data_IF_176797326293
#
_entry.id   IF_176797326293
#
_cell.length_a   1.000
_cell.length_b   1.000
_cell.length_c   1.000
_cell.angle_alpha   90.00
_cell.angle_beta   90.00
_cell.angle_gamma   90.00
#
_symmetry.space_group_name_H-M   'P 1'
#
loop_
_entity.id
_entity.type
_entity.pdbx_description
1 polymer ?
#
# COMPACT_ATOMS: atom_id res chain seq x y z
N UNK A 1 2.08 33.11 19.41
CA UNK A 1 2.67 31.78 18.89
C UNK A 1 1.02 31.14 18.50
N UNK A 2 1.00 30.64 17.29
CA UNK A 2 -0.07 29.65 16.47
C UNK A 2 -0.62 28.74 17.35
N UNK A 3 -1.65 28.59 17.33
CA UNK A 3 -1.87 26.88 18.33
C UNK A 3 -1.88 25.78 17.08
N UNK A 4 -1.14 25.03 17.37
CA UNK A 4 -1.25 23.85 16.09
C UNK A 4 -2.30 22.80 16.72
N UNK A 5 -2.79 22.11 16.01
CA UNK A 5 -4.04 21.17 16.04
C UNK A 5 -4.08 20.02 15.03
N UNK A 6 -4.30 18.89 15.67
CA UNK A 6 -4.45 18.22 14.15
C UNK A 6 -5.93 18.42 13.77
N UNK A 7 -6.42 18.14 12.43
CA UNK A 7 -7.61 18.36 12.09
C UNK A 7 -8.48 17.99 12.06
N UNK A 8 -7.79 16.59 11.41
CA UNK A 8 -8.11 14.82 10.63
C UNK A 8 -7.29 13.76 10.60
N UNK A 9 -7.57 12.90 10.82
CA UNK A 9 -6.74 11.76 10.68
C UNK A 9 -7.42 10.21 9.70
N UNK A 10 -6.97 9.30 8.82
CA UNK A 10 -7.57 8.32 8.29
C UNK A 10 -6.53 7.54 8.37
N UNK A 11 -6.90 5.80 8.23
CA UNK A 11 -6.63 4.63 8.48
C UNK A 11 -7.03 3.88 7.47
N UNK A 12 -5.82 3.04 7.03
CA UNK A 12 -5.98 2.26 5.97
C UNK A 12 -5.39 0.82 6.39
N UNK A 13 -6.18 0.09 5.50
CA UNK A 13 -5.23 -1.30 5.55
C UNK A 13 -5.38 -2.07 4.30
N UNK A 14 -4.50 -2.60 3.89
CA UNK A 14 -4.26 -3.49 2.39
C UNK A 14 -3.56 -4.77 2.74
N UNK A 15 -5.21 -5.33 2.73
CA UNK A 15 -5.22 -7.06 2.88
C UNK A 15 -4.38 -7.40 1.77
N UNK A 16 -3.29 -7.60 1.73
CA UNK A 16 -2.18 -8.03 1.05
C UNK A 16 -1.90 -9.44 1.28
N UNK A 17 -2.40 -11.02 1.32
CA UNK A 17 -1.76 -11.90 1.55
C UNK A 17 -0.66 -12.77 0.42
N UNK A 18 -0.70 -12.82 -0.06
CA UNK A 18 0.03 -13.09 -1.24
C UNK A 18 1.48 -12.33 -1.61
N UNK A 19 1.38 -11.10 -1.32
CA UNK A 19 2.48 -9.94 -1.07
C UNK A 19 3.56 -10.54 0.09
N UNK A 20 2.51 -10.64 1.24
CA UNK A 20 3.15 -11.06 2.28
C UNK A 20 3.74 -12.38 2.36
N UNK A 21 2.91 -13.34 1.89
CA UNK A 21 3.81 -15.07 2.01
C UNK A 21 4.94 -14.81 1.09
N UNK A 22 4.80 -14.17 -0.17
CA UNK A 22 5.98 -14.62 -0.86
C UNK A 22 6.96 -13.44 -0.66
N UNK A 23 6.59 -12.49 0.05
CA UNK A 23 7.62 -10.75 -0.16
C UNK A 23 7.77 -10.82 1.57
N UNK A 24 6.56 -10.90 1.74
CA UNK A 24 7.31 -10.69 3.72
C UNK A 24 8.39 -11.21 4.06
N UNK A 25 9.23 -10.21 4.87
CA UNK A 25 10.70 -10.57 5.22
C UNK A 25 11.01 -12.35 5.79
N UNK A 26 10.37 -12.26 6.55
CA UNK A 26 10.34 -13.91 7.22
C UNK A 26 10.31 -15.00 6.16
N UNK A 27 9.04 -14.83 5.28
CA UNK A 27 8.94 -16.01 4.05
C UNK A 27 9.64 -16.03 3.52
N UNK A 28 10.26 -14.47 2.90
CA UNK A 28 11.16 -14.78 1.38
C UNK A 28 12.17 -14.97 2.09
N UNK A 29 13.22 -15.15 3.25
CA UNK A 29 13.97 -15.39 4.14
C UNK A 29 14.71 -16.57 3.78
N UNK A 30 13.14 -17.12 4.93
CA UNK A 30 13.08 -18.70 4.90
C UNK A 30 12.92 -19.62 3.50
N UNK A 31 12.18 -18.61 2.41
CA UNK A 31 12.14 -19.81 1.35
C UNK A 31 13.25 -19.70 0.57
N UNK A 32 14.40 -18.55 0.93
CA UNK A 32 15.74 -18.43 -0.18
C UNK A 32 16.91 -19.21 0.59
N UNK A 33 16.73 -19.57 1.47
CA UNK A 33 17.57 -20.22 2.92
C UNK A 33 17.35 -21.68 2.32
N UNK A 34 15.90 -21.93 3.04
CA UNK A 34 15.88 -23.23 3.20
C UNK A 34 14.79 -23.69 1.83
N UNK A 35 14.28 -23.21 0.80
CA UNK A 35 13.50 -23.23 -0.03
C UNK A 35 12.17 -23.90 0.90
N UNK A 36 10.79 -25.05 0.17
CA UNK A 36 9.88 -24.88 0.88
C UNK A 36 10.11 -25.85 2.07
N UNK A 37 8.96 -24.68 3.51
CA UNK A 37 9.62 -25.51 4.71
C UNK A 37 8.20 -25.88 5.81
N UNK A 38 8.20 -26.55 6.34
CA UNK A 38 7.17 -26.78 7.00
C UNK A 38 6.67 -25.23 7.68
N UNK A 39 7.15 -23.94 8.01
CA UNK A 39 6.93 -23.15 8.63
C UNK A 39 5.96 -22.37 7.35
N UNK A 40 6.83 -22.22 6.14
CA UNK A 40 5.73 -21.72 4.87
C UNK A 40 4.44 -22.81 4.63
N UNK A 41 4.51 -23.82 5.12
CA UNK A 41 3.07 -24.82 4.50
C UNK A 41 2.22 -24.35 5.87
N UNK A 42 2.77 -24.37 7.26
CA UNK A 42 1.61 -23.83 8.08
C UNK A 42 1.50 -22.18 7.98
N UNK A 43 2.03 -20.87 7.47
CA UNK A 43 2.21 -20.09 7.19
C UNK A 43 0.98 -19.58 6.00
N UNK A 44 0.99 -20.83 4.66
CA UNK A 44 -0.15 -20.88 4.13
C UNK A 44 -1.52 -20.92 4.49
N UNK A 45 -1.71 -21.57 5.38
CA UNK A 45 -2.70 -22.39 6.10
C UNK A 45 -3.37 -21.11 7.08
N UNK A 46 -2.61 -20.26 7.31
CA UNK A 46 -3.16 -19.32 8.55
C UNK A 46 -2.97 -17.50 8.19
N UNK A 47 -2.76 -17.95 6.92
CA UNK A 47 -3.85 -16.00 6.22
C UNK A 47 -5.07 -16.24 6.31
N UNK A 48 -5.14 -15.07 6.26
CA UNK A 48 -7.14 -15.04 6.63
C UNK A 48 -6.98 -14.37 4.92
N UNK A 49 -8.54 -14.81 4.17
CA UNK A 49 -9.37 -14.42 3.30
C UNK A 49 -9.81 -13.37 3.20
N UNK A 50 -9.98 -12.72 2.44
CA UNK A 50 -10.02 -11.16 2.57
C UNK A 50 -11.90 -10.79 3.09
N UNK A 51 -12.42 -12.06 3.46
CA UNK A 51 -13.94 -11.99 3.83
C UNK A 51 -13.74 -12.10 5.27
N UNK A 52 -12.46 -12.66 5.96
CA UNK A 52 -12.00 -13.48 7.29
C UNK A 52 -11.15 -11.67 7.64
N UNK A 53 -10.71 -10.98 6.69
CA UNK A 53 -10.17 -9.87 7.09
C UNK A 53 -10.70 -9.26 7.13
N UNK A 54 -11.94 -8.89 6.34
CA UNK A 54 -12.92 -7.43 6.63
C UNK A 54 -13.67 -7.82 7.96
N UNK A 55 -14.06 -9.00 8.23
CA UNK A 55 -15.17 -9.55 9.50
C UNK A 55 -13.98 -9.20 10.78
N UNK A 56 -12.56 -9.77 10.89
CA UNK A 56 -11.83 -9.32 11.78
C UNK A 56 -12.32 -8.05 12.53
N UNK A 57 -12.68 -7.98 13.95
CA UNK A 57 -13.20 -6.93 14.55
C UNK A 57 -11.88 -6.07 15.10
N UNK A 58 -11.18 -6.60 15.47
CA UNK A 58 -9.89 -5.30 15.28
C UNK A 58 -9.40 -4.46 13.88
N UNK A 59 -9.71 -5.09 12.34
CA UNK A 59 -9.62 -4.33 11.49
C UNK A 59 -10.89 -3.28 11.57
N UNK A 60 -11.91 -3.84 11.93
CA UNK A 60 -13.13 -3.24 11.87
C UNK A 60 -13.05 -2.01 12.86
N UNK A 61 -12.57 -2.09 14.01
CA UNK A 61 -11.74 -0.98 14.45
C UNK A 61 -11.51 -0.07 14.33
N UNK A 62 -9.94 -0.69 13.57
CA UNK A 62 -8.92 0.45 13.23
C UNK A 62 -9.47 1.19 12.29
N UNK A 63 -10.30 0.70 10.96
CA UNK A 63 -11.06 1.53 9.74
C UNK A 63 -12.37 1.98 10.57
N UNK A 64 -12.85 2.49 11.88
CA UNK A 64 -13.69 2.99 12.19
C UNK A 64 -15.28 2.42 12.04
N UNK A 65 -15.25 1.07 11.64
CA UNK A 65 -16.59 0.22 11.40
C UNK A 65 -17.09 0.08 12.31
N UNK A 66 -16.75 -0.23 13.25
CA UNK A 66 -16.94 -0.44 14.80
C UNK A 66 -16.03 0.88 15.64
N UNK A 67 -17.03 0.81 16.97
CA UNK A 67 -16.05 1.89 17.75
C UNK A 67 -15.02 0.78 19.31
N UNK A 68 -13.90 1.24 19.36
CA UNK A 68 -13.42 0.37 20.61
C UNK A 68 -14.02 -0.16 21.70
N UNK A 69 -15.27 0.28 22.08
CA UNK A 69 -16.47 0.28 23.22
C UNK A 69 -17.05 -1.45 22.90
N UNK A 70 -17.02 -1.10 21.42
CA UNK A 70 -18.40 -2.33 20.76
C UNK A 70 -16.68 -3.47 20.29
N UNK A 71 -15.71 -3.34 20.17
CA UNK A 71 -14.38 -3.91 19.82
C UNK A 71 -14.43 -4.56 21.57
N UNK A 72 -14.11 -3.92 22.14
CA UNK A 72 -14.15 -4.92 23.71
C UNK A 72 -15.29 -5.87 24.02
N UNK A 73 -16.47 -5.46 23.52
CA UNK A 73 -17.66 -6.56 24.22
C UNK A 73 -17.65 -7.79 23.30
N UNK A 74 -16.87 -7.47 22.23
CA UNK A 74 -16.89 -8.79 21.47
C UNK A 74 -16.26 -9.87 21.68
N UNK A 75 -16.82 -11.11 21.85
CA UNK A 75 -16.60 -12.47 21.97
C UNK A 75 -14.83 -12.65 21.71
N UNK A 76 -13.93 -13.24 22.55
CA UNK A 76 -12.66 -13.78 22.13
C UNK A 76 -12.79 -15.09 22.25
N UNK A 77 -11.53 -15.75 21.44
CA UNK A 77 -10.59 -14.65 20.38
C UNK A 77 -11.50 -14.31 18.98
N UNK A 78 -10.78 -13.24 18.88
CA UNK A 78 -12.09 -12.37 17.60
C UNK A 78 -11.54 -13.29 16.16
N UNK A 79 -10.48 -13.74 15.88
CA UNK A 79 -10.56 -14.81 14.97
C UNK A 79 -10.98 -15.72 14.87
N UNK A 80 -11.98 -16.65 16.03
CA UNK A 80 -12.80 -17.74 16.55
C UNK A 80 -14.34 -16.91 15.95
N UNK A 81 -14.27 -15.68 15.68
CA UNK A 81 -15.49 -14.85 16.09
C UNK A 81 -15.67 -13.45 15.63
N UNK A 82 -15.73 -14.15 13.74
CA UNK A 82 -15.42 -12.58 12.91
C UNK A 82 -17.03 -12.31 12.68
N UNK A 83 -17.04 -10.79 12.54
CA UNK A 83 -18.13 -9.90 12.59
C UNK A 83 -18.77 -10.25 11.36
N UNK A 84 -20.14 -10.16 11.29
CA UNK A 84 -21.10 -10.14 10.28
C UNK A 84 -21.77 -9.12 9.73
N UNK A 85 -21.95 -8.80 7.94
CA UNK A 85 -22.67 -7.89 7.64
C UNK A 85 -21.60 -6.67 7.97
N UNK A 86 -20.49 -6.57 7.54
CA UNK A 86 -19.91 -5.52 8.01
C UNK A 86 -19.05 -5.00 6.69
N UNK A 87 -18.83 -3.78 6.29
CA UNK A 87 -18.42 -2.91 5.54
C UNK A 87 -16.92 -3.22 5.24
N UNK A 88 -16.07 -2.84 4.05
CA UNK A 88 -14.68 -2.79 4.00
C UNK A 88 -14.74 -1.66 4.48
N UNK A 89 -15.46 -0.67 4.45
CA UNK A 89 -15.71 1.15 4.48
C UNK A 89 -15.72 1.35 5.80
N UNK A 90 -14.74 1.98 7.08
CA UNK A 90 -15.35 2.75 8.10
C UNK A 90 -14.97 4.00 8.20
N UNK A 91 -15.19 5.00 8.89
CA UNK A 91 -15.20 6.25 9.49
C UNK A 91 -13.74 6.24 9.22
N UNK A 92 -12.82 5.99 8.94
CA UNK A 92 -11.53 6.49 8.98
C UNK A 92 -10.96 6.13 7.89
N UNK A 93 -11.38 4.52 7.08
CA UNK A 93 -10.57 4.85 5.99
C UNK A 93 -10.88 3.29 5.41
N UNK A 94 -10.70 2.03 5.00
CA UNK A 94 -11.20 1.19 4.60
C UNK A 94 -10.20 -0.03 4.55
N UNK A 95 -10.45 -1.14 4.45
CA UNK A 95 -9.34 -2.44 3.92
C UNK A 95 -9.35 -2.54 2.60
N UNK A 96 -8.45 -2.54 1.98
CA UNK A 96 -8.34 -2.69 0.52
C UNK A 96 -7.85 -4.15 0.04
N UNK A 97 -8.54 -4.54 -0.79
CA UNK A 97 -8.24 -6.02 -1.24
C UNK A 97 -7.02 -5.92 -2.62
N UNK A 98 -6.22 -7.24 -1.98
CA UNK A 98 -4.71 -7.23 -2.78
C UNK A 98 -4.83 -7.14 -4.45
N UNK A 99 -5.53 -7.69 -5.13
CA UNK A 99 -5.96 -7.00 -6.55
C UNK A 99 -6.25 -5.76 -6.73
N UNK A 100 -7.07 -4.84 -6.14
CA UNK A 100 -7.26 -3.24 -5.97
C UNK A 100 -6.29 -2.74 -5.94
N UNK A 101 -4.99 -3.06 -4.73
CA UNK A 101 -3.75 -2.56 -4.37
C UNK A 101 -2.77 -3.06 -5.77
N UNK A 102 -2.37 -3.98 -5.70
CA UNK A 102 -2.08 -4.04 -7.18
C UNK A 102 -1.91 -3.35 -7.82
N UNK A 103 -3.31 -2.83 -8.83
CA UNK A 103 -3.45 -2.03 -9.73
C UNK A 103 -3.53 -0.61 -9.28
N UNK A 104 -3.32 0.11 -7.66
CA UNK A 104 -2.91 1.31 -6.97
C UNK A 104 -1.37 1.39 -7.18
N UNK A 105 -0.53 0.22 -7.00
CA UNK A 105 0.73 0.10 -6.91
C UNK A 105 1.45 0.22 -8.64
N UNK A 106 0.60 -0.32 -9.69
CA UNK A 106 0.91 0.27 -10.86
C UNK A 106 0.55 1.39 -11.86
N UNK A 107 -0.80 2.34 -10.98
CA UNK A 107 -1.04 3.47 -11.01
C UNK A 107 0.22 4.22 -10.58
N UNK A 108 0.66 3.96 -9.38
CA UNK A 108 1.82 4.90 -8.50
C UNK A 108 3.14 4.63 -9.53
N UNK A 109 3.65 3.45 -10.17
CA UNK A 109 4.71 3.07 -11.04
C UNK A 109 4.91 4.45 -11.91
N UNK A 110 6.20 4.64 -11.84
CA UNK A 110 6.24 6.04 -13.30
C UNK A 110 7.73 5.70 -13.49
N UNK A 111 7.91 4.32 -13.74
CA UNK A 111 9.00 3.78 -14.27
C UNK A 111 8.52 2.40 -15.15
N UNK A 112 7.76 2.27 -15.08
CA UNK A 112 7.05 0.92 -15.79
C UNK A 112 7.94 -0.84 -15.33
N UNK A 113 7.93 -0.97 -13.67
CA UNK A 113 8.38 -2.01 -13.46
C UNK A 113 7.33 -2.56 -13.41
N UNK A 114 6.41 -2.13 -12.29
CA UNK A 114 5.02 -2.99 -12.14
C UNK A 114 4.08 -3.55 -13.35
N UNK A 115 4.42 -4.63 -13.58
CA UNK A 115 3.25 -5.37 -14.97
C UNK A 115 2.14 -5.86 -14.37
N UNK A 116 1.07 -5.75 -14.68
CA UNK A 116 -0.14 -6.93 -14.88
C UNK A 116 -0.28 -7.69 -16.28
N UNK A 117 -0.85 -8.24 -16.25
CA UNK A 117 -1.67 -9.10 -17.25
C UNK A 117 -2.97 -8.50 -17.69
N UNK A 118 -2.93 -8.28 -19.26
CA UNK A 118 -3.87 -7.57 -19.72
C UNK A 118 -5.34 -7.60 -18.98
N UNK A 119 -5.52 -9.18 -19.25
CA UNK A 119 -7.43 -9.58 -18.39
C UNK A 119 -7.26 -9.07 -17.00
N UNK A 120 -6.26 -9.65 -16.23
CA UNK A 120 -5.93 -8.76 -14.83
C UNK A 120 -5.89 -7.73 -14.83
N UNK A 121 -5.23 -6.37 -15.02
CA UNK A 121 -5.37 -5.47 -15.48
C UNK A 121 -6.63 -4.79 -15.91
N UNK A 122 -7.60 -5.30 -16.59
CA UNK A 122 -8.55 -5.04 -17.11
C UNK A 122 -9.90 -4.79 -15.96
N UNK A 123 -9.87 -6.68 -15.57
CA UNK A 123 -10.48 -6.29 -14.10
C UNK A 123 -10.43 -5.57 -13.04
N UNK A 124 -9.02 -5.16 -12.45
CA UNK A 124 -8.72 -4.52 -11.82
C UNK A 124 -9.46 -2.46 -12.03
N UNK A 125 -9.04 -2.13 -13.47
CA UNK A 125 -9.45 -0.97 -13.63
C UNK A 125 -11.36 -1.00 -13.56
N UNK A 126 -11.69 -1.84 -14.08
CA UNK A 126 -13.37 -1.85 -13.70
C UNK A 126 -13.43 -1.88 -12.36
N UNK A 127 -12.99 -2.76 -11.32
CA UNK A 127 -12.91 -2.01 -9.62
C UNK A 127 -12.88 -0.77 -8.82
N UNK A 128 -11.26 -0.31 -10.04
CA UNK A 128 -10.70 0.69 -9.50
C UNK A 128 -11.85 2.01 -9.93
N UNK A 129 -12.66 2.27 -10.77
CA UNK A 129 -13.66 2.81 -11.67
C UNK A 129 -14.90 2.87 -10.11
N UNK A 130 -15.01 1.82 -10.12
CA UNK A 130 -16.10 1.56 -9.05
C UNK A 130 -15.95 2.20 -7.34
N UNK A 131 -14.26 2.42 -7.71
CA UNK A 131 -13.58 3.02 -6.33
C UNK A 131 -14.34 4.09 -5.86
N UNK A 132 -14.59 4.69 -4.47
CA UNK A 132 -15.42 6.22 -4.26
C UNK A 132 -13.88 7.11 -4.29
N UNK A 133 -12.81 6.93 -4.40
CA UNK A 133 -11.83 7.74 -4.24
C UNK A 133 -10.91 7.79 -5.67
N UNK A 134 -10.94 6.75 -6.62
CA UNK A 134 -10.26 7.07 -7.49
C UNK A 134 -10.94 7.79 -8.88
N UNK A 135 -10.09 9.28 -9.02
CA UNK A 135 -10.91 9.57 -9.78
C UNK A 135 -10.22 9.62 -11.30
N UNK A 136 -10.39 10.15 -12.04
CA UNK A 136 -10.28 10.40 -13.65
C UNK A 136 -8.81 10.37 -14.01
N UNK A 137 -8.09 11.45 -13.41
CA UNK A 137 -6.49 11.78 -12.98
C UNK A 137 -6.04 10.91 -12.79
N UNK A 138 -6.19 9.78 -11.51
CA UNK A 138 -5.37 8.74 -10.79
C UNK A 138 -5.74 7.49 -12.28
N UNK A 139 -7.03 7.10 -12.66
CA UNK A 139 -7.11 6.14 -13.28
C UNK A 139 -6.37 6.41 -14.85
N UNK A 140 -6.32 6.63 -15.30
CA UNK A 140 -5.70 7.25 -16.53
C UNK A 140 -4.38 6.61 -16.40
N UNK A 141 -3.64 6.70 -15.31
CA UNK A 141 -1.89 6.09 -15.04
C UNK A 141 -1.89 4.57 -15.00
N UNK A 142 -3.50 4.07 -14.72
CA UNK A 142 -3.10 2.63 -14.88
C UNK A 142 -3.10 2.35 -16.53
N UNK A 143 -1.81 1.11 -16.47
CA UNK A 143 -1.22 0.58 -17.68
C UNK A 143 -2.22 -0.71 -18.36
N UNK A 144 -2.07 -0.45 -19.48
CA UNK A 144 -3.58 -1.64 -20.02
C UNK A 144 -2.95 -2.92 -19.62
N UNK A 145 -1.96 -3.13 -19.13
CA UNK A 145 -1.42 -4.78 -18.91
C UNK A 145 -0.69 -5.12 -20.17
N UNK A 146 0.61 -6.42 -19.65
CA UNK A 146 1.31 -7.05 -20.72
C UNK A 146 0.48 -8.14 -21.43
N UNK A 147 1.22 -8.95 -22.05
CA UNK A 147 0.78 -10.17 -22.78
C UNK A 147 1.98 -11.42 -21.62
N UNK A 148 1.27 -12.15 -21.29
CA UNK A 148 1.32 -13.19 -19.98
C UNK A 148 2.89 -13.72 -20.49
N UNK A 149 3.10 -14.21 -21.97
CA UNK A 149 4.54 -14.26 -22.19
C UNK A 149 5.38 -13.24 -22.07
N UNK A 150 5.23 -12.17 -22.07
CA UNK A 150 6.44 -10.86 -21.71
C UNK A 150 6.70 -11.55 -20.47
N UNK A 151 5.34 -11.17 -19.10
CA UNK A 151 5.97 -11.38 -17.93
C UNK A 151 6.74 -12.68 -17.80
N UNK A 152 6.05 -14.09 -18.06
CA UNK A 152 7.02 -14.98 -17.67
C UNK A 152 8.82 -14.86 -18.16
N UNK A 153 8.66 -13.97 -19.58
CA UNK A 153 9.76 -13.76 -19.35
C UNK A 153 10.47 -13.07 -19.00
N UNK A 154 10.53 -11.93 -18.36
CA UNK A 154 10.92 -11.31 -17.39
C UNK A 154 11.11 -12.15 -16.09
N UNK A 155 10.17 -12.55 -15.79
CA UNK A 155 10.63 -13.52 -14.64
C UNK A 155 11.84 -14.38 -14.83
N UNK A 156 11.75 -15.22 -16.14
CA UNK A 156 12.41 -16.32 -15.79
C UNK A 156 14.22 -15.50 -16.29
N UNK A 157 14.40 -14.90 -17.10
CA UNK A 157 15.31 -14.30 -17.86
C UNK A 157 16.11 -13.11 -17.22
N UNK A 158 15.21 -11.97 -16.67
CA UNK A 158 15.37 -10.69 -16.19
C UNK A 158 15.39 -10.69 -15.10
N UNK A 159 14.88 -11.62 -14.47
CA UNK A 159 15.09 -11.41 -12.52
C UNK A 159 14.03 -10.35 -12.00
N UNK A 160 12.93 -10.96 -13.03
CA UNK A 160 12.13 -10.15 -11.96
C UNK A 160 10.76 -11.03 -11.10
N UNK A 161 10.27 -10.10 -9.84
CA UNK A 161 9.39 -11.30 -8.83
C UNK A 161 8.47 -11.20 -9.30
N UNK A 162 7.35 -12.18 -9.67
CA UNK A 162 6.24 -12.34 -10.19
C UNK A 162 5.76 -12.29 -8.39
N UNK A 163 3.82 -11.17 -9.01
CA UNK A 163 3.22 -10.74 -8.62
C UNK A 163 1.62 -11.86 -8.49
N UNK A 164 1.29 -12.30 -7.50
CA UNK A 164 0.17 -13.27 -7.46
C UNK A 164 -1.01 -12.68 -7.17
N UNK A 165 -2.61 -13.80 -7.56
CA UNK A 165 -3.58 -13.14 -7.29
C UNK A 165 -4.54 -14.52 -7.09
N UNK A 166 -4.98 -15.23 -5.79
CA UNK A 166 -5.19 -16.64 -5.82
C UNK A 166 -4.58 -17.65 -6.13
N UNK A 167 -2.99 -17.36 -6.00
CA UNK A 167 -2.01 -18.60 -6.53
C UNK A 167 -1.66 -18.23 -7.90
N UNK A 168 -2.45 -17.69 -8.68
CA UNK A 168 -1.71 -17.56 -10.32
C UNK A 168 -1.17 -16.17 -10.11
N UNK A 169 -0.51 -15.81 -11.25
CA UNK A 169 0.91 -15.41 -11.86
C UNK A 169 -0.11 -14.35 -12.35
N UNK A 170 -0.28 -12.90 -12.12
CA UNK A 170 -0.96 -11.75 -12.37
C UNK A 170 -0.26 -10.99 -12.75
N UNK A 171 1.16 -10.91 -12.74
CA UNK A 171 1.92 -10.09 -13.06
C UNK A 171 3.24 -10.03 -12.67
N UNK A 172 4.24 -9.03 -12.87
CA UNK A 172 5.18 -9.27 -12.32
C UNK A 172 5.90 -7.78 -11.81
N UNK A 173 7.09 -8.03 -10.77
CA UNK A 173 8.12 -6.24 -10.52
C UNK A 173 9.16 -6.47 -11.10
N UNK A 174 9.48 -5.63 -12.05
CA UNK A 174 10.73 -5.88 -12.73
C UNK A 174 11.81 -5.32 -11.90
N UNK A 175 13.55 -5.36 -12.14
CA UNK A 175 14.32 -4.37 -11.55
C UNK A 175 14.50 -3.56 -12.31
N UNK A 176 15.28 -2.59 -11.96
CA UNK A 176 15.49 -1.14 -12.60
C UNK A 176 16.96 -1.27 -12.82
N UNK A 177 17.73 -1.59 -12.88
CA UNK A 177 19.41 -2.03 -12.71
C UNK A 177 19.82 -3.13 -12.59
N UNK A 178 20.77 -3.60 -13.19
CA UNK A 178 21.35 -4.86 -13.69
C UNK A 178 22.21 -5.68 -12.71
N UNK A 179 22.90 -5.00 -11.58
CA UNK A 179 24.39 -4.56 -10.89
C UNK A 179 23.90 -3.91 -9.16
N UNK A 180 22.66 -2.83 -9.35
CA UNK A 180 22.31 -1.98 -7.72
C UNK A 180 21.44 -2.84 -7.40
N UNK A 181 21.73 -3.59 -5.75
CA UNK A 181 20.87 -4.41 -5.09
C UNK A 181 20.10 -3.47 -4.66
N UNK A 182 19.99 -2.34 -4.37
CA UNK A 182 18.60 -1.22 -4.38
C UNK A 182 17.98 -0.88 -4.79
N UNK A 183 18.33 -1.59 -6.20
CA UNK A 183 17.30 -1.30 -7.98
C UNK A 183 16.51 -2.57 -8.53
N UNK A 184 16.72 -3.83 -6.84
CA UNK A 184 16.39 -5.30 -7.70
C UNK A 184 15.21 -4.78 -7.31
N UNK A 185 14.39 -6.18 -7.81
CA UNK A 185 12.77 -6.38 -8.20
C UNK A 185 12.25 -6.00 -6.63
N UNK A 186 13.04 -6.89 -5.96
CA UNK A 186 12.16 -7.46 -4.46
C UNK A 186 11.90 -5.58 -3.17
N UNK A 187 13.53 -4.86 -3.64
CA UNK A 187 13.17 -3.53 -2.99
C UNK A 187 12.37 -2.46 -3.88
N UNK A 188 12.28 -2.95 -5.21
CA UNK A 188 11.31 -1.70 -5.60
C UNK A 188 9.99 -1.83 -5.54
N UNK A 189 9.39 -3.24 -5.66
CA UNK A 189 8.21 -3.58 -5.05
C UNK A 189 7.70 -3.52 -4.06
N UNK A 190 9.06 -3.09 -2.30
CA UNK A 190 8.40 -2.89 -1.39
C UNK A 190 8.15 -1.26 -1.44
N UNK A 191 8.73 -0.67 -1.79
CA UNK A 191 8.88 1.17 -2.09
C UNK A 191 7.55 1.41 -2.94
N UNK A 192 6.99 0.83 -3.82
CA UNK A 192 6.29 0.98 -5.10
C UNK A 192 5.02 0.53 -3.76
N UNK A 193 4.80 -0.15 -3.11
CA UNK A 193 3.59 -0.95 -2.12
C UNK A 193 3.94 0.48 -1.24
N UNK A 194 4.55 0.86 -0.39
CA UNK A 194 4.77 1.90 0.47
C UNK A 194 3.94 3.02 -0.03
N UNK A 195 4.45 3.53 -1.16
CA UNK A 195 4.04 4.40 -2.10
C UNK A 195 2.45 4.05 -2.39
N UNK A 196 1.58 3.54 -2.82
CA UNK A 196 0.79 3.02 -3.14
C UNK A 196 -0.14 3.31 -1.83
N UNK A 197 0.49 3.15 -0.51
CA UNK A 197 -0.34 2.66 0.49
C UNK A 197 -0.14 3.89 1.01
N UNK A 198 0.59 4.94 1.09
CA UNK A 198 0.28 6.52 1.68
C UNK A 198 -0.30 7.58 0.72
N UNK A 199 -0.40 7.23 -0.72
CA UNK A 199 -1.58 7.42 -1.70
C UNK A 199 -3.09 7.14 -1.50
N UNK A 200 -3.29 6.15 -0.89
CA UNK A 200 -4.47 5.49 -0.28
C UNK A 200 -4.93 6.25 0.93
N UNK A 201 -3.88 6.61 1.76
CA UNK A 201 -4.44 7.40 2.89
C UNK A 201 -4.80 8.56 2.63
N UNK A 202 -3.71 9.16 1.71
CA UNK A 202 -4.05 10.70 1.49
C UNK A 202 -5.00 10.52 0.97
N UNK A 203 -5.69 9.88 0.18
CA UNK A 203 -6.80 10.45 -0.06
C UNK A 203 -8.03 9.76 0.54
N UNK A 204 -7.89 9.24 1.64
CA UNK A 204 -8.72 9.28 2.28
C UNK A 204 -8.48 10.30 3.51
N UNK A 205 -7.85 11.02 3.84
CA UNK A 205 -8.04 12.26 4.81
C UNK A 205 -7.91 13.38 3.94
N UNK A 206 -7.71 13.25 2.82
CA UNK A 206 -8.41 14.89 1.94
C UNK A 206 -9.78 14.61 1.90
N UNK A 207 -10.56 13.81 1.65
CA UNK A 207 -11.99 13.04 1.70
C UNK A 207 -12.30 13.63 2.89
N UNK A 208 -11.99 13.04 4.24
CA UNK A 208 -12.38 12.81 5.50
C UNK A 208 -12.44 14.30 5.97
N UNK A 209 -11.31 15.48 5.67
CA UNK A 209 -11.09 16.57 6.02
C UNK A 209 -11.61 17.76 5.19
N UNK A 210 -12.51 17.26 4.41
CA UNK A 210 -13.11 18.35 2.84
C UNK A 210 -12.39 18.98 2.43
N UNK A 211 -10.69 18.50 1.95
CA UNK A 211 -10.05 19.62 1.48
C UNK A 211 -9.72 19.26 0.34
N UNK A 212 -9.48 20.28 -0.61
CA UNK A 212 -8.87 19.93 -2.12
C UNK A 212 -7.44 19.53 -1.82
N UNK A 213 -7.19 18.87 -3.10
CA UNK A 213 -5.42 18.12 -3.05
C UNK A 213 -4.23 19.89 -2.64
N UNK A 214 -5.08 20.41 -3.74
CA UNK A 214 -4.21 21.85 -3.97
C UNK A 214 -4.39 23.12 -2.99
N UNK A 215 -5.04 22.17 -1.77
CA UNK A 215 -4.75 22.91 -0.05
C UNK A 215 -3.95 22.47 0.31
N UNK A 216 -3.21 21.71 0.11
CA UNK A 216 -2.41 21.01 0.70
C UNK A 216 -1.08 21.55 0.82
N UNK A 217 -0.21 22.02 1.59
CA UNK A 217 1.05 23.06 1.45
C UNK A 217 2.39 22.18 1.81
N UNK A 218 2.41 21.36 2.81
CA UNK A 218 3.76 20.19 2.64
C UNK A 218 3.20 18.58 3.08
N UNK A 219 3.79 17.80 2.91
CA UNK A 219 3.54 16.35 3.04
C UNK A 219 4.82 16.29 3.72
N UNK A 220 4.34 15.15 4.82
CA UNK A 220 5.79 14.72 5.70
C UNK A 220 5.72 13.19 5.52
N UNK A 221 6.51 12.86 4.97
CA UNK A 221 6.07 10.65 5.20
C UNK A 221 6.67 10.19 6.11
N UNK A 222 6.73 9.29 7.08
CA UNK A 222 7.75 8.18 7.77
C UNK A 222 7.35 6.94 7.53
N UNK A 223 8.08 5.97 7.14
CA UNK A 223 8.08 4.55 7.46
C UNK A 223 9.47 4.08 7.43
N UNK A 224 9.00 2.51 7.60
CA UNK A 224 10.28 1.60 7.54
C UNK A 224 11.04 0.98 6.35
N UNK A 225 10.71 1.23 5.38
CA UNK A 225 10.41 0.87 4.27
C UNK A 225 12.27 0.99 3.96
N UNK A 226 12.94 -0.06 3.39
CA UNK A 226 14.13 -0.13 2.35
C UNK A 226 14.26 1.47 1.00
N UNK A 227 15.33 2.18 2.22
CA UNK A 227 15.14 3.45 1.21
C UNK A 227 16.15 3.06 0.14
N UNK A 228 16.23 2.24 -0.16
CA UNK A 228 17.43 2.04 -1.04
C UNK A 228 17.10 2.83 -2.47
N UNK A 229 15.57 2.65 -2.82
CA UNK A 229 15.59 3.18 -4.31
C UNK A 229 15.06 4.43 -4.42
N UNK A 230 16.20 5.25 -5.08
CA UNK A 230 16.21 6.89 -4.98
C UNK A 230 14.96 7.14 -6.14
N UNK A 231 14.68 6.38 -7.14
CA UNK A 231 14.21 6.74 -8.72
C UNK A 231 12.36 6.63 -8.16
N UNK A 232 12.02 6.06 -7.43
CA UNK A 232 10.85 5.59 -7.07
C UNK A 232 10.04 6.25 -6.16
N UNK A 233 11.17 7.54 -5.82
CA UNK A 233 10.74 8.77 -5.12
C UNK A 233 10.46 9.60 -5.62
N UNK A 234 10.15 9.79 -7.52
CA UNK A 234 9.50 10.54 -7.92
C UNK A 234 10.25 11.90 -7.99
N UNK A 235 11.69 11.73 -8.12
CA UNK A 235 12.98 13.05 -7.87
C UNK A 235 13.04 13.35 -6.77
N UNK A 236 12.93 12.73 -5.28
CA UNK A 236 13.01 13.50 -4.38
C UNK A 236 12.83 12.43 -3.42
N UNK A 237 11.74 12.72 -2.55
CA UNK A 237 11.12 11.62 -1.95
C UNK A 237 9.44 11.19 -1.84
N UNK A 238 9.70 10.00 -1.15
CA UNK A 238 8.24 9.81 -1.45
C UNK A 238 7.06 10.71 -0.64
N UNK A 239 6.95 11.21 0.11
CA UNK A 239 5.82 12.10 0.45
C UNK A 239 5.87 13.40 -0.89
N UNK A 240 6.72 14.02 -1.40
CA UNK A 240 6.39 14.32 -3.13
C UNK A 240 6.11 13.53 -4.10
N UNK A 241 6.39 11.95 -4.01
CA UNK A 241 5.19 11.15 -5.24
C UNK A 241 3.91 10.89 -4.83
N UNK A 242 3.67 10.65 -3.37
CA UNK A 242 2.70 10.28 -2.70
C UNK A 242 1.79 11.73 -3.24
N UNK A 243 2.24 13.33 -2.93
CA UNK A 243 1.74 14.30 -2.95
C UNK A 243 1.18 14.29 -4.41
N UNK A 244 1.77 13.89 -5.53
CA UNK A 244 1.65 13.96 -6.74
C UNK A 244 0.60 13.43 -7.37
N UNK A 245 0.34 11.86 -7.01
CA UNK A 245 -0.50 10.81 -7.25
C UNK A 245 -1.72 11.48 -6.89
N UNK A 246 -1.70 12.24 -5.88
CA UNK A 246 -2.83 12.70 -5.25
C UNK A 246 -3.39 14.14 -5.40
N UNK A 247 -2.68 14.22 -5.99
CA UNK A 247 -3.33 15.95 -6.97
C UNK A 247 -2.72 17.17 -5.99
N UNK A 248 -1.68 16.72 -5.02
CA UNK A 248 -1.42 17.61 -3.73
C UNK A 248 -0.40 18.78 -4.92
N UNK A 249 -0.24 19.49 -5.69
CA UNK A 249 -0.02 20.25 -6.93
C UNK A 249 1.14 21.31 -5.96
N UNK A 250 0.50 21.93 -5.18
CA UNK A 250 1.30 23.14 -4.50
C UNK A 250 2.19 22.48 -2.97
N UNK A 251 1.96 21.15 -2.69
CA UNK A 251 2.31 20.91 -1.79
C UNK A 251 4.29 20.58 -2.13
N UNK A 252 4.90 20.94 -0.76
CA UNK A 252 6.51 20.82 -0.74
C UNK A 252 6.42 19.09 -0.17
N UNK A 253 7.34 19.00 -0.02
CA UNK A 253 7.57 17.40 1.21
C UNK A 253 8.79 16.58 1.76
N UNK A 254 8.82 16.72 2.59
CA UNK A 254 10.33 15.60 3.27
C UNK A 254 9.86 14.02 3.81
N UNK A 255 10.96 13.27 3.57
CA UNK A 255 11.01 11.98 4.28
C UNK A 255 11.32 12.06 5.58
N UNK A 256 10.91 11.49 6.57
CA UNK A 256 11.61 11.05 8.32
C UNK A 256 11.97 10.29 8.25
N UNK A 257 12.84 9.43 8.54
CA UNK A 257 13.33 8.36 8.88
C UNK A 257 14.13 8.19 10.36
N UNK A 258 13.16 6.99 11.03
CA UNK A 258 13.47 6.98 12.43
C UNK A 258 13.22 5.75 13.31
N UNK A 259 13.10 5.16 12.26
CA UNK A 259 12.24 3.66 12.39
C UNK A 259 10.70 3.64 13.31
N UNK A 260 10.68 3.10 14.87
CA UNK A 260 9.47 3.47 15.34
C UNK A 260 9.32 4.42 16.19
N UNK A 261 10.40 5.82 16.04
CA UNK A 261 10.16 7.20 16.72
C UNK A 261 10.23 8.39 15.23
N UNK A 262 9.73 7.29 14.11
CA UNK A 262 9.46 8.40 12.65
C UNK A 262 8.13 9.15 12.89
N UNK A 263 6.92 8.63 13.53
CA UNK A 263 5.95 9.37 13.66
C UNK A 263 5.86 10.39 14.58
N UNK A 264 6.94 10.37 15.14
CA UNK A 264 7.23 11.36 16.15
C UNK A 264 7.34 12.94 16.11
N UNK A 265 8.97 12.10 15.21
CA UNK A 265 9.97 13.06 14.48
C UNK A 265 8.82 13.70 14.09
N UNK A 266 7.76 12.88 13.03
CA UNK A 266 7.13 13.83 11.77
C UNK A 266 5.95 14.66 12.48
N UNK A 267 5.63 14.34 13.08
CA UNK A 267 4.31 15.15 14.01
C UNK A 267 5.01 16.67 15.03
N UNK A 268 6.81 16.51 15.42
CA UNK A 268 7.50 17.62 16.05
C UNK A 268 7.30 18.37 15.13
N UNK A 269 8.16 17.58 13.79
CA UNK A 269 8.45 18.69 12.97
C UNK A 269 7.36 19.60 12.00
N UNK A 270 6.01 18.62 11.84
CA UNK A 270 5.05 19.11 11.18
C UNK A 270 4.21 20.70 12.53
N UNK A 271 4.53 20.16 13.50
CA UNK A 271 4.57 21.46 14.55
C UNK A 271 5.08 22.28 14.64
N UNK A 272 6.15 22.43 14.49
CA UNK A 272 7.45 23.37 13.96
C UNK A 272 7.37 24.31 13.25
N UNK A 273 6.67 23.03 11.94
CA UNK A 273 5.99 24.39 10.77
C UNK A 273 4.88 25.06 10.41
N UNK A 274 3.91 24.57 11.38
CA UNK A 274 2.42 25.44 11.42
C UNK A 274 2.75 26.63 12.64
N UNK A 275 4.20 26.38 13.62
CA UNK A 275 3.84 27.10 14.78
C UNK A 275 5.16 28.79 14.01
N UNK A 276 5.59 28.44 12.97
CA UNK A 276 6.70 29.79 12.55
C UNK A 276 5.73 30.00 11.38
#
# INVERSE_FOLDING_TARGET
>A
MRKVAIKEYAYCLNHTPELAYHYGNTPFWERKIKGESEFLLSLSKSIRTYDEAIGYAPNQAFIGGISLEELEAQQTPWYQNPLKDVSRYGTFGEIMPEDEFLGLMDICDVFDIIWLEQSFSKKVEDKLQAHPLMNSSILQRLEKGHIFEEIEKEIREDGAVPLYSGGEIVGCCRKAHEFDECLSSYVLLENIACKAGGVLALLHLLKRANMKPEEVDFIIECSEEAAGDMNQRGGGNFAKSIGEIAGCSNASGCDIRGFCAGPVYALVDAAAQVAS
#
